data_IF_765837989321
#
_entry.id   IF_765837989321
#
_cell.length_a   1.000
_cell.length_b   1.000
_cell.length_c   1.000
_cell.angle_alpha   90.00
_cell.angle_beta   90.00
_cell.angle_gamma   90.00
#
_symmetry.space_group_name_H-M   'P 1'
#
loop_
_entity.id
_entity.type
_entity.pdbx_description
1 polymer ?
#
# COMPACT_ATOMS: atom_id res chain seq x y z
N UNK A 1 16.02 -4.29 14.70
CA UNK A 1 15.88 -3.34 13.59
C UNK A 1 15.45 -2.04 13.89
N UNK A 2 15.98 -0.89 14.10
CA UNK A 2 15.62 0.12 14.21
C UNK A 2 14.31 0.86 13.94
N UNK A 3 13.74 1.74 14.34
CA UNK A 3 12.49 1.81 13.48
C UNK A 3 12.41 3.17 13.33
N UNK A 4 11.65 3.30 11.85
CA UNK A 4 12.05 4.45 10.95
C UNK A 4 11.50 5.65 11.87
N UNK A 5 11.39 6.94 11.16
CA UNK A 5 11.49 8.18 11.87
C UNK A 5 9.73 8.16 11.44
N UNK A 6 8.77 8.68 12.02
CA UNK A 6 7.56 9.03 11.49
C UNK A 6 7.52 10.89 11.33
N UNK A 7 6.83 11.22 10.06
CA UNK A 7 6.46 12.31 9.28
C UNK A 7 5.30 12.28 9.15
N UNK A 8 4.79 13.70 9.14
CA UNK A 8 3.28 13.55 8.25
C UNK A 8 4.04 14.34 6.60
N UNK A 9 2.36 13.33 5.92
CA UNK A 9 2.15 13.41 4.37
C UNK A 9 1.01 14.38 4.24
N UNK A 10 0.87 15.30 3.85
CA UNK A 10 -0.48 16.44 3.25
C UNK A 10 -0.37 16.65 1.99
N UNK A 11 -1.84 16.73 1.94
CA UNK A 11 -1.87 17.04 0.68
C UNK A 11 -1.88 18.76 0.21
N UNK A 12 -1.19 18.82 -1.13
CA UNK A 12 -0.83 20.22 -1.72
C UNK A 12 -2.70 21.18 -1.78
N UNK A 13 -1.93 21.76 -1.07
CA UNK A 13 -2.95 23.03 -0.78
C UNK A 13 -4.63 22.65 -0.77
N UNK A 14 -5.55 23.09 -0.91
CA UNK A 14 -7.03 23.05 -1.00
C UNK A 14 -7.65 22.68 -2.21
N UNK A 15 -6.95 22.68 -3.06
CA UNK A 15 -7.25 22.14 -4.84
C UNK A 15 -6.96 20.69 -4.97
N UNK A 16 -5.78 19.94 -4.06
CA UNK A 16 -5.26 18.63 -4.28
C UNK A 16 -6.07 17.35 -4.85
N UNK A 17 -7.44 17.34 -3.94
CA UNK A 17 -8.04 16.76 -4.15
C UNK A 17 -9.34 16.86 -5.50
N UNK A 18 -9.47 18.15 -5.75
CA UNK A 18 -9.85 18.11 -7.21
C UNK A 18 -9.31 17.87 -8.07
N UNK A 19 -8.04 18.41 -8.26
CA UNK A 19 -6.95 17.70 -9.26
C UNK A 19 -6.83 16.42 -9.45
N UNK A 20 -6.56 15.50 -8.29
CA UNK A 20 -6.72 14.12 -8.23
C UNK A 20 -8.11 13.38 -9.19
N UNK A 21 -9.06 13.97 -8.77
CA UNK A 21 -10.65 13.71 -9.09
C UNK A 21 -10.55 13.95 -10.52
N UNK A 22 -9.87 15.29 -11.38
CA UNK A 22 -9.56 15.41 -12.37
C UNK A 22 -8.75 14.80 -13.33
N UNK A 23 -8.03 14.10 -12.45
CA UNK A 23 -7.01 12.97 -13.03
C UNK A 23 -7.50 11.54 -13.14
N UNK A 24 -8.32 11.45 -12.20
CA UNK A 24 -9.20 9.54 -12.36
C UNK A 24 -9.98 9.95 -13.38
N UNK A 25 -10.72 11.09 -13.46
CA UNK A 25 -12.06 11.26 -14.43
C UNK A 25 -11.51 11.36 -15.70
N UNK A 26 -10.62 11.26 -16.39
CA UNK A 26 -10.29 11.28 -17.52
C UNK A 26 -10.56 10.21 -18.51
N UNK A 27 -11.46 10.83 -19.36
CA UNK A 27 -11.87 9.98 -20.56
C UNK A 27 -10.81 9.19 -21.67
N UNK A 28 -9.72 9.83 -21.61
CA UNK A 28 -8.99 9.16 -22.86
C UNK A 28 -7.77 8.43 -21.84
N UNK A 29 -7.62 8.26 -20.80
CA UNK A 29 -6.78 7.75 -20.09
C UNK A 29 -6.84 6.04 -20.16
N UNK A 30 -6.08 5.39 -20.61
CA UNK A 30 -6.58 3.81 -21.18
C UNK A 30 -7.84 3.82 -22.32
N UNK A 31 -8.24 4.80 -23.26
CA UNK A 31 -8.90 4.85 -23.91
C UNK A 31 -8.91 4.06 -24.76
N UNK A 32 -8.13 3.12 -25.16
CA UNK A 32 -7.87 1.95 -26.30
C UNK A 32 -7.58 0.70 -25.41
N UNK A 33 -7.72 0.77 -24.22
CA UNK A 33 -7.64 -0.31 -23.18
C UNK A 33 -9.01 -1.37 -23.13
N UNK A 34 -8.47 -2.38 -22.07
CA UNK A 34 -9.47 -3.25 -21.71
C UNK A 34 -10.82 -2.74 -20.71
N UNK A 35 -10.41 -1.66 -20.61
CA UNK A 35 -11.35 -0.93 -19.46
C UNK A 35 -11.35 0.38 -19.43
N UNK A 36 -11.89 1.30 -20.51
CA UNK A 36 -12.01 2.94 -20.49
C UNK A 36 -12.82 3.27 -19.89
N UNK A 37 -12.99 4.61 -19.43
CA UNK A 37 -13.41 5.10 -17.86
C UNK A 37 -15.06 4.69 -18.19
N UNK A 38 -15.78 4.84 -19.06
CA UNK A 38 -16.87 4.76 -19.25
C UNK A 38 -17.78 3.36 -19.10
N UNK A 39 -16.73 1.98 -19.40
CA UNK A 39 -16.68 0.61 -18.76
C UNK A 39 -16.49 0.87 -17.83
N UNK A 40 -15.74 1.25 -16.75
CA UNK A 40 -15.15 1.38 -15.43
C UNK A 40 -16.51 2.39 -15.23
N UNK A 41 -17.13 3.37 -15.36
CA UNK A 41 -17.93 4.38 -14.66
C UNK A 41 -19.16 3.23 -14.15
N UNK A 42 -19.50 2.41 -15.29
CA UNK A 42 -20.50 1.77 -15.79
C UNK A 42 -20.63 0.09 -14.44
N UNK A 43 -19.48 -0.01 -14.32
CA UNK A 43 -19.18 -1.31 -13.67
C UNK A 43 -19.15 -0.58 -12.26
N UNK A 44 -18.32 0.38 -12.23
CA UNK A 44 -18.69 0.65 -10.61
C UNK A 44 -20.39 0.82 -9.97
N UNK A 45 -20.73 1.41 -10.87
CA UNK A 45 -22.22 1.75 -11.03
C UNK A 45 -23.16 0.61 -10.60
N UNK A 46 -22.94 -0.35 -11.39
CA UNK A 46 -23.54 -1.72 -11.22
C UNK A 46 -22.99 -2.79 -9.61
N UNK A 47 -21.68 -2.00 -9.30
CA UNK A 47 -21.57 -2.60 -8.20
C UNK A 47 -21.76 -1.98 -7.05
N UNK A 48 -22.54 -0.69 -7.02
CA UNK A 48 -22.94 0.21 -6.00
C UNK A 48 -24.43 -0.12 -5.91
N UNK A 49 -25.22 -1.09 -6.77
CA UNK A 49 -26.88 -1.61 -6.95
C UNK A 49 -26.41 -3.29 -6.40
N UNK A 50 -25.34 -3.77 -6.23
CA UNK A 50 -25.65 -5.26 -6.09
C UNK A 50 -24.72 -5.71 -5.24
N UNK A 51 -24.01 -4.84 -4.80
CA UNK A 51 -23.14 -5.29 -3.67
C UNK A 51 -22.50 -4.16 -2.59
N UNK A 52 -22.72 -4.71 -1.07
CA UNK A 52 -22.78 -4.04 0.16
C UNK A 52 -20.92 -3.51 -0.04
N UNK A 53 -21.12 -1.84 -0.44
CA UNK A 53 -19.83 -1.37 -0.76
C UNK A 53 -19.45 -0.49 0.56
N UNK A 54 -21.02 -0.44 1.20
CA UNK A 54 -20.49 0.74 2.61
C UNK A 54 -21.16 -0.39 3.71
N UNK A 55 -20.64 -1.45 3.89
CA UNK A 55 -21.55 -2.30 5.61
C UNK A 55 -19.65 -2.50 6.43
N UNK A 56 -20.53 -3.57 7.53
CA UNK A 56 -19.42 -3.90 8.14
C UNK A 56 -18.53 -4.80 7.52
N UNK A 57 -18.82 -5.18 6.70
CA UNK A 57 -18.12 -6.16 5.99
C UNK A 57 -18.25 -5.78 4.47
N UNK A 58 -17.15 -4.65 4.26
CA UNK A 58 -17.60 -4.19 2.84
C UNK A 58 -16.93 -5.33 1.48
N UNK A 59 -17.35 -5.36 0.61
CA UNK A 59 -16.51 -6.38 -0.68
C UNK A 59 -15.04 -6.05 -1.11
N UNK A 60 -14.11 -6.26 -1.12
CA UNK A 60 -13.02 -6.02 -2.12
C UNK A 60 -13.16 -5.88 -3.18
N UNK A 61 -14.42 -5.89 -3.79
CA UNK A 61 -14.63 -5.69 -5.23
C UNK A 61 -14.48 -4.48 -5.69
N UNK A 62 -14.91 -3.31 -5.02
CA UNK A 62 -14.67 -2.21 -5.54
C UNK A 62 -12.87 -2.03 -5.85
N UNK A 63 -12.26 -1.92 -4.70
CA UNK A 63 -10.59 -1.88 -4.66
C UNK A 63 -10.21 -2.53 -5.76
N UNK A 64 -10.70 -4.10 -5.83
CA UNK A 64 -10.33 -4.86 -7.57
C UNK A 64 -10.58 -4.32 -8.79
N UNK A 65 -11.54 -3.28 -8.70
CA UNK A 65 -11.49 -2.58 -10.08
C UNK A 65 -10.90 -1.68 -10.31
N UNK A 66 -10.63 -0.85 -9.13
CA UNK A 66 -9.80 0.47 -8.85
C UNK A 66 -8.42 -0.06 -10.12
N UNK A 67 -8.12 -1.15 -8.48
CA UNK A 67 -6.34 -2.11 -9.23
C UNK A 67 -6.54 -2.00 -10.63
N UNK A 68 -7.47 -2.73 -11.07
CA UNK A 68 -7.88 -2.86 -12.52
C UNK A 68 -7.77 -2.22 -13.46
N UNK A 69 -8.19 -0.93 -12.97
CA UNK A 69 -8.39 0.19 -13.81
C UNK A 69 -6.86 0.82 -13.93
N UNK A 70 -6.24 0.82 -13.11
CA UNK A 70 -5.09 1.47 -12.84
C UNK A 70 -4.24 0.54 -13.69
N UNK A 71 -4.34 -0.83 -13.74
CA UNK A 71 -3.26 -1.29 -14.78
C UNK A 71 -4.05 -1.22 -16.33
N UNK A 72 -4.64 -0.60 -16.06
CA UNK A 72 -5.16 -0.40 -17.56
C UNK A 72 -4.96 1.05 -17.94
N UNK A 73 -4.32 1.97 -17.44
CA UNK A 73 -4.26 3.41 -17.41
C UNK A 73 -2.96 3.37 -17.55
N UNK A 74 -2.00 2.73 -17.08
CA UNK A 74 -0.33 2.66 -16.76
C UNK A 74 0.25 1.79 -17.78
N UNK A 75 -0.40 0.71 -18.01
CA UNK A 75 0.12 -0.35 -19.05
C UNK A 75 0.81 0.16 -20.38
N UNK A 76 1.97 0.01 -20.62
CA UNK A 76 1.97 0.60 -21.82
C UNK A 76 2.85 -0.49 -22.27
N UNK A 77 3.46 -0.75 -23.95
CA UNK A 77 4.40 -1.75 -24.77
C UNK A 77 5.32 -1.93 -23.70
N UNK A 78 6.13 -0.94 -23.26
CA UNK A 78 7.20 -1.36 -23.06
C UNK A 78 7.66 -1.14 -21.10
N UNK A 79 6.52 -1.44 -20.51
CA UNK A 79 6.65 -0.68 -19.11
C UNK A 79 4.80 -1.76 -18.20
N UNK A 80 4.39 -3.07 -18.50
CA UNK A 80 3.51 -3.66 -17.57
C UNK A 80 3.12 -2.81 -16.17
N UNK A 81 1.67 -3.12 -15.81
CA UNK A 81 1.45 -2.59 -14.56
C UNK A 81 0.81 -3.74 -14.04
N UNK A 82 1.46 -4.65 -13.15
CA UNK A 82 0.66 -5.63 -12.82
C UNK A 82 -0.19 -5.55 -11.32
N UNK A 83 -1.31 -6.10 -11.22
CA UNK A 83 -1.99 -6.15 -9.63
C UNK A 83 -1.83 -7.84 -9.54
N UNK A 84 -1.31 -7.92 -7.98
CA UNK A 84 -1.00 -8.92 -7.35
C UNK A 84 -2.06 -8.96 -6.07
N UNK A 85 -3.45 -9.40 -6.39
CA UNK A 85 -4.33 -9.96 -5.40
C UNK A 85 -3.75 -10.29 -3.70
N UNK A 86 -4.15 -10.04 -2.77
CA UNK A 86 -4.22 -10.59 -1.64
C UNK A 86 -2.64 -11.15 -1.43
N UNK A 87 -1.87 -11.03 -1.52
CA UNK A 87 -0.40 -11.58 -1.73
C UNK A 87 -0.19 -12.39 -0.52
N UNK A 88 -0.66 -11.70 0.73
CA UNK A 88 -0.02 -12.26 2.28
C UNK A 88 -1.46 -13.39 2.46
N UNK A 89 -2.31 -13.60 1.73
CA UNK A 89 -2.64 -15.34 1.54
C UNK A 89 -2.51 -16.13 0.67
N UNK A 90 -1.48 -15.66 -0.36
CA UNK A 90 -0.86 -16.21 -1.35
C UNK A 90 0.42 -16.92 -0.77
N UNK A 91 0.87 -15.97 0.25
CA UNK A 91 2.56 -16.08 0.72
C UNK A 91 1.90 -17.44 2.04
N UNK A 92 0.91 -17.21 2.93
CA UNK A 92 0.16 -18.01 3.82
C UNK A 92 0.09 -19.38 2.94
N UNK A 93 -0.48 -19.34 1.87
CA UNK A 93 -0.81 -20.53 1.44
C UNK A 93 0.10 -21.53 0.97
N UNK A 94 1.54 -20.81 0.43
CA UNK A 94 2.44 -21.38 -0.28
C UNK A 94 3.21 -21.45 0.63
N UNK A 95 3.26 -21.17 2.07
CA UNK A 95 4.37 -21.96 3.15
C UNK A 95 4.03 -22.35 4.53
N UNK A 96 2.78 -22.84 3.86
CA UNK A 96 1.52 -24.23 4.78
C UNK A 96 1.35 -23.39 6.42
N UNK A 97 1.75 -22.21 6.13
CA UNK A 97 1.02 -21.56 7.66
C UNK A 97 0.04 -21.40 8.29
N UNK A 98 -0.69 -21.39 7.13
CA UNK A 98 -2.26 -21.19 7.51
C UNK A 98 -2.80 -19.93 7.78
N UNK A 99 -1.64 -18.88 8.15
CA UNK A 99 -2.28 -17.77 8.37
C UNK A 99 -1.40 -17.02 7.88
N UNK A 100 -2.30 -15.77 7.81
CA UNK A 100 -1.43 -14.24 7.37
C UNK A 100 -0.44 -13.39 7.89
N UNK A 101 1.00 -12.97 7.69
CA UNK A 101 1.71 -12.29 8.51
C UNK A 101 1.40 -11.28 9.37
N UNK A 102 -0.31 -10.67 9.18
CA UNK A 102 -1.04 -9.52 9.91
C UNK A 102 -2.14 -10.21 10.33
N UNK A 103 -2.95 -10.29 10.97
CA UNK A 103 -4.88 -10.78 10.98
C UNK A 103 -5.28 -9.36 10.48
N UNK A 104 -6.35 -9.56 9.75
CA UNK A 104 -7.19 -8.74 9.57
C UNK A 104 -7.03 -7.74 8.93
N UNK A 105 -5.28 -7.53 7.51
CA UNK A 105 -5.00 -6.55 6.82
C UNK A 105 -4.47 -7.54 5.72
N UNK A 106 -5.32 -7.73 4.50
CA UNK A 106 -5.06 -8.35 3.61
C UNK A 106 -3.96 -6.89 2.85
N UNK A 107 -2.80 -7.80 1.97
CA UNK A 107 -1.55 -7.01 1.25
C UNK A 107 -2.17 -7.50 0.17
N UNK A 108 -2.20 -6.49 -0.77
CA UNK A 108 -1.92 -6.52 -2.26
C UNK A 108 -1.02 -5.40 -3.02
N UNK A 109 -0.23 -5.72 -3.97
CA UNK A 109 0.52 -5.34 -4.72
C UNK A 109 0.27 -4.64 -6.05
N UNK A 110 0.74 -3.33 -6.43
CA UNK A 110 0.70 -3.19 -7.68
C UNK A 110 2.11 -3.00 -8.70
N UNK A 111 2.62 -3.55 -9.13
CA UNK A 111 4.01 -4.16 -9.25
C UNK A 111 4.23 -3.08 -11.12
N UNK A 112 5.03 -2.04 -11.26
CA UNK A 112 5.50 -1.88 -12.54
C UNK A 112 6.87 -2.83 -12.98
N UNK A 113 6.49 -3.17 -14.16
CA UNK A 113 7.73 -4.40 -14.84
C UNK A 113 7.80 -3.99 -16.21
N UNK A 114 9.14 -4.75 -16.46
CA UNK A 114 9.55 -4.75 -17.76
C UNK A 114 8.08 -5.92 -18.30
N UNK A 115 7.67 -6.20 -19.49
CA UNK A 115 6.81 -7.10 -20.46
C UNK A 115 7.27 -8.18 -19.82
N UNK A 116 8.83 -8.96 -19.86
CA UNK A 116 9.51 -10.04 -19.83
C UNK A 116 9.21 -10.18 -17.88
N UNK A 117 9.38 -9.55 -16.99
CA UNK A 117 9.65 -9.68 -15.95
C UNK A 117 8.09 -9.66 -15.23
N UNK A 118 7.41 -8.70 -15.99
CA UNK A 118 5.86 -8.91 -15.91
C UNK A 118 5.28 -10.60 -15.99
N UNK A 119 5.54 -11.19 -17.19
CA UNK A 119 5.17 -12.12 -17.20
C UNK A 119 5.84 -12.99 -16.27
N UNK A 120 6.89 -13.41 -15.81
CA UNK A 120 7.50 -14.20 -15.02
C UNK A 120 6.75 -14.46 -13.31
N UNK A 121 6.76 -12.89 -13.20
CA UNK A 121 5.84 -12.25 -12.04
C UNK A 121 4.63 -13.21 -11.77
N UNK A 122 3.33 -13.07 -13.07
CA UNK A 122 2.20 -13.58 -13.00
C UNK A 122 2.78 -14.74 -13.18
N UNK A 123 3.31 -15.82 -13.33
CA UNK A 123 3.64 -17.52 -13.15
C UNK A 123 3.70 -17.72 -12.09
N UNK A 124 4.13 -17.19 -11.03
CA UNK A 124 4.58 -17.13 -9.61
C UNK A 124 4.69 -16.63 -9.21
N UNK A 125 3.66 -15.29 -8.53
CA UNK A 125 4.22 -13.80 -7.55
C UNK A 125 4.90 -14.46 -6.17
N UNK A 126 4.81 -15.40 -5.82
CA UNK A 126 5.32 -15.31 -3.98
C UNK A 126 7.10 -15.81 -4.26
N UNK A 127 7.27 -16.85 -5.15
CA UNK A 127 8.35 -17.51 -5.48
C UNK A 127 9.06 -16.01 -6.17
N UNK A 128 8.98 -15.82 -7.21
CA UNK A 128 9.59 -14.37 -7.71
C UNK A 128 9.88 -13.24 -6.92
N UNK A 129 9.00 -12.82 -6.30
CA UNK A 129 9.12 -11.88 -5.41
C UNK A 129 9.73 -11.95 -4.24
N UNK A 130 9.74 -12.94 -3.61
CA UNK A 130 10.56 -13.37 -2.45
C UNK A 130 12.04 -14.05 -2.50
N UNK A 131 12.46 -14.49 -3.90
CA UNK A 131 13.30 -14.89 -4.10
C UNK A 131 14.77 -13.25 -4.41
N UNK A 132 16.12 -13.75 -4.25
CA UNK A 132 16.47 -12.62 -4.55
C UNK A 132 17.43 -12.52 -5.70
N UNK A 133 16.34 -12.27 -7.11
CA UNK A 133 16.95 -12.17 -8.55
C UNK A 133 17.26 -10.74 -8.75
N UNK A 134 18.08 -10.60 -9.55
CA UNK A 134 19.20 -9.79 -9.91
C UNK A 134 18.10 -8.58 -10.98
N UNK A 135 17.00 -9.07 -11.21
CA UNK A 135 16.09 -7.92 -12.03
C UNK A 135 14.86 -6.90 -10.91
N UNK A 136 15.05 -8.08 -9.62
CA UNK A 136 14.07 -7.12 -8.78
C UNK A 136 13.87 -6.03 -8.53
N UNK A 137 15.55 -5.32 -8.48
CA UNK A 137 15.80 -3.64 -8.31
C UNK A 137 15.12 -3.26 -9.18
N UNK A 138 14.60 -3.62 -10.62
CA UNK A 138 14.43 -2.76 -11.92
C UNK A 138 12.70 -2.89 -12.03
N UNK A 139 12.10 -3.61 -10.82
CA UNK A 139 11.13 -3.46 -10.77
C UNK A 139 10.18 -2.80 -9.65
N UNK A 140 9.35 -1.83 -9.88
CA UNK A 140 8.89 -0.68 -8.97
C UNK A 140 7.45 -0.90 -8.14
N UNK A 141 7.09 -0.88 -6.48
CA UNK A 141 6.14 -1.26 -6.09
C UNK A 141 4.99 -0.45 -5.44
N UNK A 142 4.13 -0.61 -5.69
CA UNK A 142 2.86 -0.02 -4.56
C UNK A 142 2.86 -0.36 -3.41
N UNK A 143 2.87 -1.04 -2.04
CA UNK A 143 2.25 -1.64 -1.49
C UNK A 143 0.27 -1.07 -1.04
N UNK A 144 -0.43 -1.92 -1.07
CA UNK A 144 -2.17 -1.55 -0.73
C UNK A 144 -2.22 -2.53 0.35
N UNK A 145 -2.51 -2.15 1.45
CA UNK A 145 -3.01 -2.82 2.69
C UNK A 145 -4.64 -2.51 2.81
N UNK A 146 -5.25 -3.46 2.71
CA UNK A 146 -6.78 -3.53 2.52
C UNK A 146 -6.81 -4.25 4.56
N UNK A 147 -7.49 -3.09 5.57
CA UNK A 147 -7.91 -3.38 7.02
C UNK A 147 -9.19 -3.83 6.62
N UNK A 148 -9.45 -5.34 7.50
CA UNK A 148 -10.72 -5.60 7.31
C UNK A 148 -11.49 -5.23 8.47
N UNK A 149 -10.92 -4.56 9.41
CA UNK A 149 -11.33 -4.17 10.85
C UNK A 149 -11.10 -2.92 11.21
N UNK A 150 -11.72 -2.32 11.92
CA UNK A 150 -10.71 -1.02 12.77
C UNK A 150 -9.60 -1.79 13.70
N UNK A 151 -9.25 -2.65 14.19
CA UNK A 151 -8.71 -3.15 14.78
C UNK A 151 -7.01 -3.05 14.20
N UNK A 152 -7.52 -3.91 12.71
CA UNK A 152 -6.46 -4.08 11.59
C UNK A 152 -5.94 -2.66 11.18
N UNK A 153 -7.00 -1.59 10.64
CA UNK A 153 -6.41 -0.59 10.69
C UNK A 153 -5.71 0.74 11.66
N UNK A 154 -5.92 0.79 12.63
CA UNK A 154 -5.17 0.94 13.57
C UNK A 154 -3.87 0.34 13.36
N UNK A 155 -3.70 -0.88 13.41
CA UNK A 155 -2.25 -1.70 14.08
C UNK A 155 -1.40 -2.06 12.79
N UNK A 156 -2.07 -1.59 11.28
CA UNK A 156 -1.47 -1.48 10.02
C UNK A 156 -0.24 -0.86 10.17
N UNK A 157 0.04 -0.09 9.98
CA UNK A 157 1.05 1.10 9.96
C UNK A 157 2.46 0.73 10.47
N UNK A 158 2.89 -0.15 11.64
CA UNK A 158 4.09 -1.10 11.75
C UNK A 158 4.07 -1.56 10.92
N UNK A 159 3.16 -2.38 10.32
CA UNK A 159 3.05 -3.78 9.23
C UNK A 159 3.31 -3.28 7.85
N UNK A 160 2.74 -2.16 7.61
CA UNK A 160 3.06 -1.55 6.14
C UNK A 160 4.79 -0.89 6.25
N UNK A 161 4.92 -0.04 7.13
CA UNK A 161 5.97 0.72 7.06
C UNK A 161 7.47 -0.76 6.92
N UNK A 162 7.16 -1.91 7.58
CA UNK A 162 8.13 -2.72 7.56
C UNK A 162 7.96 -3.59 5.91
N UNK A 163 7.10 -3.75 5.86
CA UNK A 163 7.15 -4.33 4.16
C UNK A 163 7.54 -3.08 3.38
N UNK A 164 7.22 -2.02 3.41
CA UNK A 164 8.00 -1.32 2.42
C UNK A 164 9.49 -1.05 2.84
N UNK A 165 9.69 -1.19 4.04
CA UNK A 165 11.43 -0.98 4.54
C UNK A 165 12.09 -2.00 3.99
N UNK A 166 11.37 -3.15 3.69
CA UNK A 166 12.15 -4.49 3.61
C UNK A 166 12.68 -4.40 2.05
N UNK A 167 11.06 -3.91 1.69
CA UNK A 167 11.37 -4.09 0.11
C UNK A 167 12.07 -3.14 -0.75
N UNK A 168 12.80 -1.75 0.56
CA UNK A 168 13.22 -0.81 -0.18
C UNK A 168 15.05 -1.85 0.07
N UNK A 169 15.23 -2.29 1.48
CA UNK A 169 16.45 -2.69 1.75
C UNK A 169 16.90 -4.08 0.31
N UNK A 170 15.67 -4.64 0.31
CA UNK A 170 16.10 -5.87 -0.42
C UNK A 170 16.84 -5.71 -1.85
N UNK A 171 15.87 -4.37 -2.70
CA UNK A 171 16.45 -3.95 -3.88
C UNK A 171 17.54 -2.48 -4.10
N UNK A 172 17.61 -2.06 -2.33
CA UNK A 172 18.55 -1.25 -2.73
C UNK A 172 17.48 0.58 -3.17
N UNK A 173 16.23 0.33 -3.46
CA UNK A 173 15.93 1.23 -3.60
C UNK A 173 15.78 2.21 -2.57
N UNK A 174 15.97 3.72 -2.87
CA UNK A 174 16.08 4.35 -2.05
C UNK A 174 14.34 5.19 -1.21
N UNK A 175 13.35 5.27 -2.27
CA UNK A 175 11.96 5.15 -1.79
C UNK A 175 11.43 4.30 -2.23
N UNK A 176 9.84 4.30 -1.18
CA UNK A 176 9.31 3.32 -1.22
C UNK A 176 7.52 4.20 -1.17
N UNK A 177 6.88 3.31 -1.83
CA UNK A 177 5.36 3.89 -1.23
C UNK A 177 4.09 3.00 -0.92
N UNK A 178 3.07 3.50 -0.32
CA UNK A 178 2.19 2.06 0.36
C UNK A 178 1.02 2.92 0.80
N UNK A 179 -0.25 2.32 0.88
CA UNK A 179 -1.51 2.43 1.17
C UNK A 179 -2.37 1.83 1.92
N UNK A 180 -2.64 2.49 2.54
CA UNK A 180 -3.65 1.24 4.18
C UNK A 180 -4.91 2.03 3.83
N UNK A 181 -6.10 1.54 3.58
CA UNK A 181 -7.29 1.31 3.36
C UNK A 181 -8.21 0.75 4.14
N UNK A 182 -9.31 1.34 4.18
CA UNK A 182 -10.53 0.53 5.80
C UNK A 182 -11.88 0.85 5.00
N UNK A 183 -12.37 0.02 4.02
CA UNK A 183 -13.23 0.37 3.11
C UNK A 183 -14.76 0.65 4.14
N UNK A 184 -15.02 0.16 5.41
CA UNK A 184 -16.50 0.48 6.28
C UNK A 184 -16.53 2.09 6.69
N UNK A 185 -15.10 2.37 6.13
CA UNK A 185 -15.64 3.85 7.42
C UNK A 185 -14.74 4.66 5.88
N UNK A 186 -14.56 4.18 4.47
CA UNK A 186 -13.77 4.86 3.60
C UNK A 186 -12.67 5.55 3.71
N UNK A 187 -11.98 5.22 4.78
CA UNK A 187 -10.83 5.79 4.97
C UNK A 187 -9.33 5.41 4.16
N UNK A 188 -8.96 6.14 4.06
CA UNK A 188 -7.26 6.38 3.08
C UNK A 188 -6.11 7.01 3.65
N UNK A 189 -5.23 5.80 4.18
CA UNK A 189 -4.00 6.95 5.04
C UNK A 189 -2.82 6.50 3.24
N UNK A 190 -2.38 7.67 2.80
CA UNK A 190 -0.92 7.29 2.02
C UNK A 190 0.33 7.29 2.69
N UNK A 191 1.43 6.76 1.99
CA UNK A 191 2.41 6.42 3.08
C UNK A 191 3.72 6.59 2.04
N UNK A 192 4.84 7.30 2.18
CA UNK A 192 6.12 7.90 1.67
C UNK A 192 7.32 6.88 2.52
N UNK A 193 8.33 6.16 2.17
CA UNK A 193 9.30 5.94 2.57
C UNK A 193 10.68 6.34 2.01
N UNK A 194 11.39 7.27 2.94
CA UNK A 194 12.69 7.22 2.11
C UNK A 194 13.88 6.29 3.27
N UNK A 195 14.53 5.54 3.01
CA UNK A 195 15.72 4.23 3.22
C UNK A 195 17.15 5.38 3.58
N UNK A 196 17.13 6.43 3.09
CA UNK A 196 18.49 7.42 3.65
C UNK A 196 17.89 8.21 4.59
N UNK A 197 16.50 8.30 5.18
CA UNK A 197 15.79 8.89 5.91
C UNK A 197 16.69 10.20 6.53
N UNK A 198 16.34 10.45 7.73
CA UNK A 198 17.32 11.34 8.95
C UNK A 198 18.09 10.28 9.68
N UNK A 199 18.89 10.80 10.55
CA UNK A 199 20.06 10.16 11.28
C UNK A 199 20.57 9.04 11.11
N UNK A 200 20.17 8.50 9.68
CA UNK A 200 21.14 6.86 8.98
C UNK A 200 20.04 6.35 9.35
N UNK A 201 18.67 6.46 10.01
CA UNK A 201 17.46 5.50 9.68
C UNK A 201 16.62 6.37 9.01
N UNK A 202 15.37 5.02 8.68
CA UNK A 202 14.80 5.40 7.38
C UNK A 202 13.29 6.02 7.94
N UNK A 203 13.04 7.04 7.11
CA UNK A 203 11.58 8.08 7.12
C UNK A 203 10.65 7.47 6.49
N UNK A 204 9.21 7.45 7.42
CA UNK A 204 8.30 7.23 7.14
C UNK A 204 7.34 8.27 7.08
N UNK A 205 7.01 8.90 5.71
CA UNK A 205 5.67 9.69 5.82
C UNK A 205 4.71 9.53 5.82
N UNK A 206 3.59 9.81 6.56
CA UNK A 206 2.26 9.25 6.47
C UNK A 206 0.86 10.59 6.72
N UNK A 207 -0.04 10.31 5.73
CA UNK A 207 -1.00 11.39 6.01
C UNK A 207 -1.30 10.49 7.66
N UNK A 208 -1.64 11.72 8.64
CA UNK A 208 -1.75 12.15 9.81
C UNK A 208 -3.57 10.94 10.26
N UNK A 209 -3.87 11.29 11.32
CA UNK A 209 -5.26 11.15 11.54
C UNK A 209 -6.36 11.82 10.88
N UNK A 210 -6.21 13.05 10.04
CA UNK A 210 -6.48 13.45 9.17
C UNK A 210 -6.59 12.27 7.58
N UNK A 211 -6.83 11.51 8.48
CA UNK A 211 -7.89 10.42 7.04
C UNK A 211 -7.96 11.01 6.29
N UNK A 212 -8.05 10.58 4.64
CA UNK A 212 -8.21 11.05 3.78
C UNK A 212 -9.97 10.20 3.83
N UNK A 213 -10.77 11.17 3.82
CA UNK A 213 -11.98 10.35 3.86
C UNK A 213 -12.60 10.37 2.14
N UNK A 214 -12.41 9.56 1.63
CA UNK A 214 -12.87 9.39 0.35
C UNK A 214 -14.11 8.08 0.10
N UNK A 215 -14.85 8.71 0.27
CA UNK A 215 -16.66 7.81 0.22
C UNK A 215 -16.84 6.97 -1.10
N UNK A 216 -17.20 6.26 -1.12
CA UNK A 216 -17.61 5.38 -2.48
C UNK A 216 -17.80 6.13 -3.89
N UNK A 217 -18.50 7.24 -3.26
CA UNK A 217 -18.78 8.34 -4.78
C UNK A 217 -17.50 9.13 -4.90
N UNK A 218 -16.60 9.09 -3.91
CA UNK A 218 -15.39 9.79 -4.48
C UNK A 218 -13.99 9.29 -4.71
N UNK A 219 -14.73 7.67 -6.19
CA UNK A 219 -13.59 6.54 -6.61
C UNK A 219 -12.99 7.46 -7.87
N UNK A 220 -13.52 8.61 -8.55
CA UNK A 220 -11.78 9.20 -9.16
C UNK A 220 -11.32 9.99 -8.63
N UNK A 221 -11.60 10.59 -6.90
CA UNK A 221 -10.50 11.27 -6.67
C UNK A 221 -9.93 10.08 -6.13
N UNK A 222 -10.04 9.08 -5.66
CA UNK A 222 -9.18 7.67 -5.23
C UNK A 222 -8.08 7.25 -5.97
N UNK A 223 -9.13 6.84 -7.53
CA UNK A 223 -7.88 6.66 -8.38
C UNK A 223 -6.60 7.64 -8.95
N UNK A 224 -7.03 8.52 -8.95
CA UNK A 224 -5.81 10.08 -9.00
C UNK A 224 -5.10 10.24 -8.28
N UNK A 225 -5.34 9.49 -6.97
CA UNK A 225 -4.22 9.54 -5.79
C UNK A 225 -3.82 7.95 -6.34
N UNK A 226 -4.17 7.32 -5.99
CA UNK A 226 -3.46 5.73 -6.18
C UNK A 226 -2.53 5.46 -7.22
N UNK A 227 -3.14 6.60 -8.45
CA UNK A 227 -2.27 6.84 -10.02
C UNK A 227 -1.01 7.54 -9.61
N UNK A 228 -0.85 8.52 -8.47
CA UNK A 228 0.00 9.06 -8.54
C UNK A 228 1.31 8.37 -7.57
N UNK A 229 0.68 7.72 -6.63
CA UNK A 229 1.21 6.53 -5.99
C UNK A 229 2.18 5.64 -6.96
N UNK A 230 1.55 5.31 -7.57
CA UNK A 230 1.87 3.94 -8.75
C UNK A 230 2.67 4.58 -9.86
N UNK A 231 2.73 5.48 -10.18
CA UNK A 231 3.48 6.51 -11.06
C UNK A 231 4.95 6.91 -10.39
N UNK A 232 4.76 7.19 -9.05
CA UNK A 232 5.99 7.82 -8.54
C UNK A 232 6.97 7.01 -7.23
N UNK A 233 5.76 5.28 -7.44
CA UNK A 233 6.56 3.98 -6.46
C UNK A 233 7.97 4.72 -5.66
N UNK A 234 8.98 5.15 -6.56
CA UNK A 234 10.43 4.86 -6.45
C UNK A 234 10.78 6.06 -6.42
N UNK A 235 9.99 7.44 -6.47
CA UNK A 235 10.66 8.41 -6.44
C UNK A 235 10.74 9.30 -4.88
N UNK A 236 10.54 10.42 -4.73
CA UNK A 236 10.48 11.25 -3.74
C UNK A 236 9.29 12.34 -3.99
N UNK A 237 8.95 12.64 -4.85
CA UNK A 237 7.99 13.51 -4.74
C UNK A 237 6.70 13.11 -5.36
N UNK A 238 5.56 13.09 -5.00
CA UNK A 238 4.01 13.07 -5.07
C UNK A 238 3.48 13.88 -5.96
N UNK A 239 2.77 13.96 -6.87
CA UNK A 239 2.00 15.15 -7.17
C UNK A 239 1.10 15.90 -6.35
N UNK A 240 0.47 14.90 -5.61
CA UNK A 240 -0.77 15.54 -4.97
C UNK A 240 -0.44 15.37 -3.05
N UNK A 241 0.80 15.88 -2.97
CA UNK A 241 1.58 15.18 -1.66
C UNK A 241 2.56 16.43 -1.12
N UNK A 242 3.02 16.98 -0.35
CA UNK A 242 3.77 17.59 0.02
C UNK A 242 4.70 17.06 1.61
N UNK A 243 5.87 17.59 1.69
CA UNK A 243 6.38 17.36 2.61
C UNK A 243 6.08 18.46 4.07
N UNK A 244 5.35 18.39 4.98
CA UNK A 244 5.08 19.48 5.77
C UNK A 244 6.13 20.49 6.06
N UNK A 245 5.84 21.67 6.19
CA UNK A 245 6.93 22.52 6.71
C UNK A 245 6.80 22.19 8.59
N UNK A 246 8.09 22.69 8.69
CA UNK A 246 8.39 21.65 10.03
C UNK A 246 8.19 21.68 11.38
N UNK A 247 6.88 22.66 11.35
CA UNK A 247 5.92 22.68 12.57
C UNK A 247 4.42 22.83 13.01
N UNK A 248 3.93 21.73 12.61
CA UNK A 248 2.50 21.07 12.45
C UNK A 248 2.67 20.45 14.12
N UNK A 249 2.43 20.87 15.09
CA UNK A 249 2.25 20.36 16.13
C UNK A 249 1.32 19.08 16.07
N UNK A 250 -0.01 19.60 15.73
CA UNK A 250 -1.11 18.68 16.09
C UNK A 250 -1.29 17.62 15.34
N UNK A 251 -0.48 17.69 13.71
CA UNK A 251 0.22 16.33 13.48
C UNK A 251 1.18 15.84 13.99
N UNK A 252 2.81 16.30 14.82
CA UNK A 252 3.30 15.82 15.66
C UNK A 252 2.87 15.10 16.58
N UNK A 253 1.86 15.01 17.82
CA UNK A 253 1.01 14.87 18.58
C UNK A 253 0.48 13.18 18.23
N UNK A 254 -0.08 13.26 16.85
CA UNK A 254 -0.62 12.03 16.49
C UNK A 254 0.74 11.08 16.18
N UNK A 255 1.63 11.48 15.85
CA UNK A 255 3.01 10.71 15.11
C UNK A 255 3.46 10.23 16.05
N UNK A 256 3.58 10.78 17.48
CA UNK A 256 4.16 10.24 18.58
C UNK A 256 3.50 9.06 19.43
N UNK A 257 1.87 9.28 19.16
CA UNK A 257 0.33 7.97 19.24
C UNK A 257 1.35 6.76 18.30
N UNK A 258 1.08 7.23 17.09
CA UNK A 258 1.89 6.12 16.38
C UNK A 258 3.22 5.59 16.36
N UNK A 259 4.21 6.57 16.53
CA UNK A 259 5.61 6.36 17.04
C UNK A 259 5.98 4.99 18.51
N UNK A 260 5.07 5.08 19.30
CA UNK A 260 4.94 4.43 20.57
C UNK A 260 4.31 3.41 20.41
N UNK A 261 3.23 3.38 19.23
CA UNK A 261 2.82 2.40 19.02
C UNK A 261 3.61 1.17 17.90
N UNK A 262 4.32 1.75 17.29
CA UNK A 262 5.22 0.99 16.80
C UNK A 262 6.66 0.40 17.83
N UNK A 263 6.69 1.22 18.35
CA UNK A 263 7.68 0.74 19.47
C UNK A 263 7.03 -0.22 20.28
N UNK A 264 6.06 -0.53 20.73
CA UNK A 264 5.64 -1.37 21.76
C UNK A 264 5.19 -2.58 20.87
N UNK A 265 4.53 -2.68 19.65
CA UNK A 265 4.71 -4.03 18.82
C UNK A 265 5.97 -5.00 18.19
N UNK A 266 7.04 -3.33 18.40
CA UNK A 266 8.26 -4.33 17.85
C UNK A 266 9.31 -4.58 18.79
N UNK A 267 9.07 -4.29 20.09
CA UNK A 267 9.06 -5.20 21.37
C UNK A 267 8.16 -6.45 21.73
N UNK A 268 7.42 -6.24 21.29
CA UNK A 268 6.19 -7.64 21.46
C UNK A 268 6.98 -8.45 20.72
N UNK A 269 7.03 -8.11 19.13
CA UNK A 269 7.70 -9.64 18.32
C UNK A 269 8.92 -10.14 18.69
N UNK A 270 9.73 -9.29 19.31
CA UNK A 270 11.29 -9.74 19.48
C UNK A 270 11.22 -10.63 20.48
N UNK A 271 9.85 -11.05 21.47
CA UNK A 271 9.92 -12.14 22.27
C UNK A 271 9.50 -13.34 22.23
N UNK A 272 9.19 -13.89 21.01
CA UNK A 272 8.69 -15.08 19.99
C UNK A 272 9.64 -16.19 20.46
N UNK A 273 10.72 -15.54 19.52
CA UNK A 273 12.13 -16.15 18.95
C UNK A 273 12.52 -16.57 19.58
N UNK A 274 13.27 -15.51 21.37
CA UNK A 274 13.89 -16.38 22.59
C UNK A 274 13.57 -17.32 22.71
N UNK A 275 12.63 -17.87 22.99
CA UNK A 275 12.04 -18.90 23.67
C UNK A 275 11.75 -20.40 23.01
N UNK A 276 12.42 -20.27 21.80
CA UNK A 276 12.08 -21.68 20.51
C UNK A 276 13.34 -22.18 20.66
N UNK A 277 14.69 -21.73 21.15
CA UNK A 277 16.22 -22.52 21.13
C UNK A 277 16.33 -22.98 23.19
N UNK A 278 15.39 -22.68 23.80
CA UNK A 278 15.98 -23.50 25.24
C UNK A 278 14.47 -24.03 25.89
N UNK A 279 14.49 -25.54 24.67
CA UNK A 279 14.30 -26.61 25.10
C UNK A 279 14.73 -27.35 25.98
N UNK A 280 15.17 -27.82 27.15
CA UNK A 280 15.98 -28.97 27.57
C UNK A 280 15.47 -29.85 26.83
N UNK A 281 16.95 -30.24 26.41
CA UNK A 281 16.52 -32.07 26.16
C UNK A 281 15.74 -32.59 27.51
N UNK A 282 14.60 -33.49 26.88
CA UNK A 282 14.25 -34.48 27.90
C UNK A 282 14.99 -35.74 27.47
N UNK A 283 15.96 -36.38 28.44
CA UNK A 283 16.01 -37.51 28.59
C UNK A 283 15.08 -38.03 29.34
N UNK A 284 14.66 -39.13 28.28
CA UNK A 284 14.26 -40.44 28.99
C UNK A 284 14.09 -41.25 27.57
#
# INVERSE_FOLDING_TARGET
MTLPHLKALVLKGTDALEWAKERGSRPEDGANSAMPKHVFDAIVEHLRTHVPTQSVCPSSMLLNIIMLRITCILSKPERTVLFIPERSVLVAAANYSGEPPMRDVVHHMLIRAGPRSASIIVSDPVGVLDSSTRWINKIHITHIFEAKSQYGFDHALPYAVQEIAEWCGRTGRRFGKGIITYSCLDIWRFISYDAAGEDGRGLSRVTGKSQIMLEVDKVDTILGLVLDMVENASEENLQFFDKPASNDVSLLLELFALQSQLQDESNSRMNPYYNQHNRPAANK
#
